data_IF_320943798122
#
_entry.id   IF_320943798122
#
_cell.length_a   1.000
_cell.length_b   1.000
_cell.length_c   1.000
_cell.angle_alpha   90.00
_cell.angle_beta   90.00
_cell.angle_gamma   90.00
#
_symmetry.space_group_name_H-M   'P 1'
#
loop_
_entity.id
_entity.type
_entity.pdbx_description
1 polymer ?
#
# COMPACT_ATOMS: atom_id res chain seq x y z
N UNK A 1 -3.04 -5.64 2.27
CA UNK A 1 -2.99 -6.14 1.21
C UNK A 1 -4.29 -5.99 0.25
N UNK A 2 -4.16 -6.74 -1.06
CA UNK A 2 -4.86 -6.61 -2.22
C UNK A 2 -5.20 -8.17 -2.57
N UNK A 3 -7.11 -8.85 -2.16
CA UNK A 3 -7.03 -9.78 -2.54
C UNK A 3 -8.15 -9.63 -4.10
N UNK A 4 -6.89 -9.21 -5.13
CA UNK A 4 -7.51 -8.86 -6.78
C UNK A 4 -6.66 -9.96 -7.99
N UNK A 5 -7.24 -10.64 -8.78
CA UNK A 5 -6.37 -11.25 -9.25
C UNK A 5 -6.30 -12.94 -9.76
N UNK A 6 -5.92 -13.36 -10.13
CA UNK A 6 -6.10 -14.80 -10.31
C UNK A 6 -4.39 -15.63 -9.49
N UNK A 7 -4.18 -14.68 -8.28
CA UNK A 7 -3.79 -15.16 -7.56
C UNK A 7 -3.58 -16.45 -6.45
N UNK A 8 -3.18 -17.15 -6.77
CA UNK A 8 -3.47 -18.53 -5.86
C UNK A 8 -2.32 -18.72 -4.76
N UNK A 9 -1.33 -18.20 -4.62
CA UNK A 9 -0.49 -17.93 -3.71
C UNK A 9 -0.20 -16.47 -3.14
N UNK A 10 -0.92 -16.22 -1.89
CA UNK A 10 -0.80 -15.10 -0.90
C UNK A 10 -0.13 -14.90 0.06
N UNK A 11 0.66 -14.13 0.51
CA UNK A 11 1.52 -13.42 1.52
C UNK A 11 0.93 -12.78 2.29
N UNK A 12 0.64 -12.59 3.35
CA UNK A 12 -0.10 -11.14 4.13
C UNK A 12 0.93 -11.19 5.52
N UNK A 13 1.01 -9.61 5.55
CA UNK A 13 1.83 -9.29 7.08
C UNK A 13 0.81 -8.67 7.59
N UNK A 14 1.24 -9.02 9.07
CA UNK A 14 0.34 -8.36 10.26
C UNK A 14 -0.91 -8.28 9.81
N UNK A 15 -1.89 -9.13 9.32
CA UNK A 15 -2.77 -8.11 9.05
C UNK A 15 -4.15 -8.14 10.31
N UNK A 16 -3.47 -8.07 11.08
CA UNK A 16 -4.16 -7.99 12.55
C UNK A 16 -3.97 -6.33 13.58
N UNK A 17 -3.07 -5.80 12.51
CA UNK A 17 -2.54 -4.58 13.46
C UNK A 17 -3.48 -3.59 12.91
N UNK A 18 -4.22 -2.98 14.31
CA UNK A 18 -4.56 -1.76 14.33
C UNK A 18 -6.21 -2.35 13.46
N UNK A 19 -6.61 -3.86 14.02
CA UNK A 19 -8.11 -3.96 14.06
C UNK A 19 -8.37 -4.97 15.48
N UNK A 20 -9.47 -4.77 15.69
CA UNK A 20 -10.29 -5.80 16.97
C UNK A 20 -10.10 -7.02 16.55
N UNK A 21 -10.13 -7.99 17.56
CA UNK A 21 -10.31 -9.47 17.51
C UNK A 21 -11.61 -9.79 17.34
N UNK A 22 -12.53 -9.59 17.11
CA UNK A 22 -13.74 -9.68 16.01
C UNK A 22 -13.74 -9.79 14.41
N UNK A 23 -13.25 -8.55 14.56
CA UNK A 23 -13.31 -8.34 12.76
C UNK A 23 -11.85 -9.08 12.54
N UNK A 24 -10.67 -9.10 12.96
CA UNK A 24 -9.84 -10.55 12.82
C UNK A 24 -10.41 -11.95 12.17
N UNK A 25 -11.32 -12.16 13.30
CA UNK A 25 -11.54 -13.45 13.16
C UNK A 25 -12.57 -13.58 12.10
N UNK A 26 -13.49 -12.65 11.38
CA UNK A 26 -13.91 -12.57 10.51
C UNK A 26 -13.11 -12.27 9.17
N UNK A 27 -12.26 -11.82 9.14
CA UNK A 27 -11.21 -11.47 8.29
C UNK A 27 -10.21 -13.00 7.64
N UNK A 28 -9.82 -13.71 8.71
CA UNK A 28 -9.34 -14.77 8.73
C UNK A 28 -10.36 -16.35 8.32
N UNK A 29 -11.49 -16.04 9.10
CA UNK A 29 -12.43 -17.13 8.48
C UNK A 29 -13.02 -16.87 6.97
N UNK A 30 -13.26 -15.61 6.71
CA UNK A 30 -13.15 -15.49 5.28
C UNK A 30 -11.98 -15.62 4.63
N UNK A 31 -10.81 -16.01 4.34
CA UNK A 31 -9.71 -16.40 3.91
C UNK A 31 -9.19 -17.87 4.19
N UNK A 32 -9.75 -18.30 5.08
CA UNK A 32 -10.06 -20.08 5.07
C UNK A 32 -10.59 -20.31 4.04
N UNK A 33 -12.21 -19.76 4.33
CA UNK A 33 -13.30 -20.44 3.36
C UNK A 33 -12.46 -20.08 2.07
N UNK A 34 -12.28 -19.07 1.47
CA UNK A 34 -11.60 -18.56 0.13
C UNK A 34 -10.21 -19.75 0.15
N UNK A 35 -9.50 -19.69 0.82
CA UNK A 35 -8.58 -21.37 0.54
C UNK A 35 -8.93 -22.11 0.07
N UNK A 36 -9.95 -22.56 0.89
CA UNK A 36 -10.18 -23.86 0.70
C UNK A 36 -11.38 -24.06 -0.43
N UNK A 37 -12.14 -23.10 -0.90
CA UNK A 37 -13.18 -22.96 -2.03
C UNK A 37 -12.19 -22.72 -3.85
N UNK A 38 -11.08 -21.95 -3.40
CA UNK A 38 -10.28 -21.51 -4.65
C UNK A 38 -9.19 -22.35 -4.73
N UNK A 39 -9.02 -23.37 -4.25
CA UNK A 39 -7.61 -24.37 -4.04
C UNK A 39 -5.97 -23.11 -4.10
N UNK A 40 -6.64 -22.61 -3.06
CA UNK A 40 -5.08 -21.58 -3.00
C UNK A 40 -4.67 -21.80 -1.89
N UNK A 41 -3.45 -21.07 -1.86
CA UNK A 41 -2.27 -21.07 -0.53
C UNK A 41 -1.96 -19.77 0.00
N UNK A 42 -2.30 -19.64 1.46
CA UNK A 42 -1.91 -18.37 2.02
C UNK A 42 -1.27 -18.65 3.79
N UNK A 43 -0.28 -17.77 3.66
CA UNK A 43 0.86 -17.31 4.06
C UNK A 43 0.02 -16.36 5.31
N UNK A 44 -0.16 -15.94 6.35
CA UNK A 44 -0.30 -14.78 7.64
C UNK A 44 0.27 -15.06 8.25
N UNK A 45 0.82 -14.04 8.53
CA UNK A 45 1.67 -13.36 10.06
C UNK A 45 0.95 -13.15 11.04
N UNK A 46 0.70 -13.55 12.17
CA UNK A 46 0.16 -12.84 13.43
C UNK A 46 0.55 -12.71 14.15
N UNK A 47 0.28 -11.45 14.91
CA UNK A 47 0.97 -11.40 16.27
C UNK A 47 -0.11 -11.38 17.67
N UNK A 48 0.14 -12.65 18.36
CA UNK A 48 -0.48 -12.92 19.26
C UNK A 48 -2.06 -13.02 19.08
N UNK A 49 -2.66 -14.35 18.04
CA UNK A 49 -4.03 -14.17 17.72
C UNK A 49 -4.91 -14.95 18.92
N UNK A 50 -5.98 -14.77 19.07
CA UNK A 50 -7.30 -15.12 19.81
C UNK A 50 -7.31 -16.43 19.33
N UNK A 51 -7.65 -17.12 21.31
CA UNK A 51 -7.82 -18.55 20.92
C UNK A 51 -8.55 -18.90 19.72
N UNK A 52 -10.16 -18.28 19.09
CA UNK A 52 -10.48 -18.31 18.20
C UNK A 52 -10.21 -17.97 16.89
N UNK A 53 -9.27 -17.25 16.41
CA UNK A 53 -9.19 -17.21 14.98
C UNK A 53 -7.52 -18.01 14.83
N UNK A 54 -6.73 -18.35 16.46
CA UNK A 54 -5.69 -19.34 15.94
C UNK A 54 -6.35 -20.39 15.36
N UNK A 55 -7.42 -21.13 15.70
CA UNK A 55 -8.45 -22.57 15.60
C UNK A 55 -8.62 -22.34 13.84
N UNK A 56 -8.56 -21.11 13.33
CA UNK A 56 -8.85 -21.62 11.81
C UNK A 56 -8.34 -21.77 10.90
N UNK A 57 -6.17 -21.73 11.86
CA UNK A 57 -5.39 -22.26 10.61
C UNK A 57 -5.49 -23.61 10.68
N UNK A 58 -5.15 -24.19 9.33
CA UNK A 58 -4.71 -25.50 9.20
C UNK A 58 -3.45 -26.08 9.42
N UNK A 59 -2.36 -24.70 9.10
CA UNK A 59 -0.72 -25.41 9.40
C UNK A 59 -0.24 -24.00 10.02
N UNK A 60 0.62 -24.30 11.41
CA UNK A 60 1.31 -23.25 11.97
C UNK A 60 2.55 -23.50 11.59
N UNK A 61 3.49 -22.41 11.33
CA UNK A 61 4.46 -22.24 11.63
C UNK A 61 5.36 -21.04 12.39
N UNK A 62 6.32 -21.45 12.95
CA UNK A 62 6.58 -20.87 14.24
C UNK A 62 8.14 -20.74 14.40
N UNK A 63 8.46 -19.36 14.07
CA UNK A 63 10.04 -19.04 13.92
C UNK A 63 10.54 -18.03 15.15
N UNK A 64 11.71 -18.60 15.39
CA UNK A 64 12.52 -18.09 16.81
C UNK A 64 14.16 -17.65 15.93
N UNK A 65 14.44 -16.49 16.87
CA UNK A 65 15.92 -16.39 16.54
C UNK A 65 16.31 -16.85 15.31
N UNK A 66 15.68 -17.23 13.91
CA UNK A 66 15.88 -17.11 12.72
C UNK A 66 15.88 -18.43 12.51
N UNK A 67 15.30 -19.70 13.46
CA UNK A 67 14.88 -20.96 13.35
C UNK A 67 13.81 -21.43 13.40
N UNK A 68 13.12 -22.42 12.48
CA UNK A 68 11.96 -22.75 12.13
C UNK A 68 11.92 -23.83 13.58
N UNK A 69 11.04 -23.68 14.77
CA UNK A 69 10.82 -24.49 15.51
C UNK A 69 9.74 -25.40 15.44
N UNK A 70 9.02 -24.71 14.32
CA UNK A 70 8.36 -25.86 14.89
C UNK A 70 7.12 -25.69 13.08
N UNK A 71 6.71 -26.80 11.93
CA UNK A 71 6.48 -26.59 10.80
C UNK A 71 5.19 -27.70 10.63
N UNK A 72 3.73 -27.58 10.78
CA UNK A 72 2.87 -28.62 9.94
C UNK A 72 1.61 -28.54 10.82
N UNK A 73 0.66 -29.31 11.01
CA UNK A 73 -0.97 -29.09 11.81
C UNK A 73 -0.75 -28.18 12.43
N UNK A 74 -1.89 -27.89 12.78
CA UNK A 74 -2.15 -26.82 14.07
C UNK A 74 -2.30 -27.84 15.21
N UNK A 75 -2.91 -29.22 15.40
CA UNK A 75 -3.15 -30.44 16.31
C UNK A 75 -2.36 -31.16 16.44
N UNK A 76 -0.61 -31.32 15.97
CA UNK A 76 0.20 -31.90 16.22
C UNK A 76 1.01 -30.96 17.12
N UNK A 77 0.95 -29.73 17.14
CA UNK A 77 1.80 -28.34 17.64
C UNK A 77 2.14 -29.15 19.45
N UNK A 78 0.72 -29.20 20.13
CA UNK A 78 1.07 -29.41 21.16
C UNK A 78 1.61 -31.33 21.61
N UNK A 79 1.54 -32.34 20.81
CA UNK A 79 2.47 -32.75 20.91
C UNK A 79 3.48 -33.31 20.68
N UNK A 80 4.65 -32.05 20.13
CA UNK A 80 5.60 -31.40 19.78
C UNK A 80 6.20 -31.01 20.70
N UNK A 81 5.55 -30.36 21.80
CA UNK A 81 6.00 -28.98 22.68
C UNK A 81 5.57 -30.35 23.61
N UNK A 82 4.68 -31.22 23.78
CA UNK A 82 5.14 -32.41 25.19
C UNK A 82 6.19 -33.24 24.63
N UNK A 83 6.67 -33.48 23.46
CA UNK A 83 8.06 -34.74 23.14
C UNK A 83 9.24 -33.92 23.95
N UNK A 84 9.13 -32.56 24.18
CA UNK A 84 9.97 -31.65 24.32
C UNK A 84 9.97 -31.56 25.66
N UNK A 85 9.12 -32.16 26.38
CA UNK A 85 9.07 -31.94 28.24
C UNK A 85 8.28 -30.50 28.46
N UNK A 86 7.29 -29.90 27.70
CA UNK A 86 6.51 -28.78 28.04
C UNK A 86 5.10 -29.17 27.46
N UNK A 87 4.24 -28.92 28.54
CA UNK A 87 2.95 -28.96 29.00
C UNK A 87 1.96 -27.21 28.85
N UNK A 88 1.23 -27.26 27.69
CA UNK A 88 0.36 -25.93 28.13
C UNK A 88 -0.64 -25.97 29.07
N UNK A 89 -1.03 -25.44 30.06
CA UNK A 89 -1.92 -25.13 30.87
C UNK A 89 -3.08 -25.14 30.19
N UNK A 90 -4.33 -25.72 30.70
CA UNK A 90 -5.92 -25.64 30.29
C UNK A 90 -6.21 -24.38 30.10
N UNK A 91 -6.09 -23.40 30.63
CA UNK A 91 -6.60 -21.85 30.91
C UNK A 91 -5.70 -21.12 30.14
N UNK A 92 -4.99 -21.57 29.33
CA UNK A 92 -4.03 -20.86 28.70
C UNK A 92 -4.15 -20.67 27.25
N UNK A 93 -4.64 -19.49 26.34
CA UNK A 93 -4.58 -19.64 25.18
C UNK A 93 -3.08 -20.67 24.10
N UNK A 94 -3.69 -21.63 23.48
CA UNK A 94 -2.15 -22.11 22.82
C UNK A 94 -1.25 -21.49 22.04
N UNK A 95 -1.95 -19.94 21.01
CA UNK A 95 -1.36 -19.66 20.60
C UNK A 95 0.23 -18.38 21.77
N UNK A 96 -0.29 -17.88 22.86
CA UNK A 96 -0.04 -17.74 24.05
C UNK A 96 1.05 -18.10 24.58
N UNK A 97 1.21 -18.99 24.71
CA UNK A 97 1.87 -20.50 25.45
C UNK A 97 2.93 -20.65 24.24
N UNK A 98 2.45 -20.77 22.94
CA UNK A 98 3.63 -21.12 21.70
C UNK A 98 4.69 -20.05 21.58
N UNK A 99 4.00 -18.34 22.20
CA UNK A 99 5.08 -18.09 22.22
C UNK A 99 6.20 -17.61 23.57
N UNK A 100 5.97 -17.67 24.51
CA UNK A 100 6.19 -17.80 26.06
C UNK A 100 7.06 -19.28 26.41
N UNK A 101 6.86 -19.97 25.85
CA UNK A 101 7.67 -21.84 25.47
C UNK A 101 9.07 -21.18 24.82
N UNK A 102 9.21 -20.59 24.17
CA UNK A 102 10.22 -19.91 23.18
C UNK A 102 11.07 -18.74 24.13
N UNK A 103 10.39 -17.97 24.85
CA UNK A 103 10.96 -17.01 25.99
C UNK A 103 12.03 -17.81 26.94
N UNK A 104 13.13 -17.18 26.90
CA UNK A 104 13.55 -17.38 28.11
C UNK A 104 13.88 -17.17 29.41
N UNK A 105 12.18 -15.97 29.64
CA UNK A 105 11.79 -15.92 31.16
C UNK A 105 11.06 -16.75 31.40
N UNK A 106 9.97 -16.98 30.80
CA UNK A 106 8.99 -17.60 30.67
C UNK A 106 8.49 -19.22 30.03
N UNK A 107 9.83 -19.64 30.00
CA UNK A 107 9.97 -21.33 29.56
C UNK A 107 9.70 -22.37 30.74
N UNK A 108 10.65 -21.75 31.78
CA UNK A 108 10.11 -22.76 33.25
C UNK A 108 8.73 -22.91 33.57
N UNK A 109 8.17 -22.02 33.51
CA UNK A 109 7.02 -22.18 33.74
C UNK A 109 5.75 -23.32 33.13
N UNK A 110 6.55 -23.48 31.82
CA UNK A 110 5.93 -24.75 31.30
C UNK A 110 6.39 -25.67 31.25
N UNK A 111 7.02 -26.42 32.49
CA UNK A 111 7.78 -27.17 32.33
C UNK A 111 7.05 -28.23 32.76
N UNK A 112 6.42 -29.42 32.31
CA UNK A 112 5.81 -30.72 32.86
C UNK A 112 6.25 -32.09 33.34
N UNK A 113 7.72 -32.19 33.70
CA UNK A 113 7.99 -33.09 34.50
C UNK A 113 8.53 -32.34 35.70
N UNK A 114 7.76 -32.27 37.07
CA UNK A 114 8.53 -31.92 37.84
C UNK A 114 9.51 -32.92 38.74
N UNK A 115 9.94 -34.38 38.11
CA UNK A 115 10.74 -35.15 38.67
C UNK A 115 12.10 -34.48 37.80
N UNK A 116 12.39 -33.72 36.76
CA UNK A 116 13.50 -33.64 36.24
C UNK A 116 13.68 -31.85 36.71
N UNK A 117 15.29 -31.72 36.72
CA UNK A 117 15.21 -30.10 36.65
C UNK A 117 15.28 -29.69 35.54
N UNK A 118 14.43 -28.21 35.28
CA UNK A 118 14.23 -27.96 34.48
C UNK A 118 15.62 -27.47 33.50
N UNK A 119 16.10 -27.09 32.36
CA UNK A 119 17.02 -26.46 31.45
C UNK A 119 16.62 -26.16 30.63
N UNK A 120 17.00 -24.98 29.97
CA UNK A 120 16.63 -24.22 29.35
C UNK A 120 16.81 -24.28 27.34
N UNK A 121 16.20 -24.55 27.33
CA UNK A 121 16.31 -25.52 25.83
C UNK A 121 16.02 -24.09 24.80
N UNK A 122 17.37 -24.01 23.75
CA UNK A 122 17.07 -23.25 22.80
C UNK A 122 16.46 -23.40 21.23
N UNK A 123 16.08 -22.46 20.77
CA UNK A 123 15.77 -22.35 19.63
C UNK A 123 16.07 -23.12 18.70
N UNK A 124 17.35 -23.27 18.71
CA UNK A 124 18.13 -24.63 17.90
C UNK A 124 17.91 -25.63 18.34
N UNK A 125 18.20 -25.98 19.24
CA UNK A 125 17.54 -27.67 19.93
C UNK A 125 16.12 -27.50 19.87
N UNK A 126 15.40 -27.14 19.63
CA UNK A 126 13.55 -26.98 19.08
C UNK A 126 13.66 -27.50 17.69
N UNK A 127 14.44 -27.09 17.13
CA UNK A 127 14.87 -27.05 15.28
C UNK A 127 14.98 -28.17 15.31
N UNK A 128 16.05 -28.48 15.99
CA UNK A 128 16.76 -30.23 16.03
C UNK A 128 16.08 -31.13 16.09
N UNK A 129 15.32 -31.17 17.30
CA UNK A 129 14.38 -31.99 17.75
C UNK A 129 13.10 -31.76 17.03
N UNK A 130 12.84 -31.07 16.15
CA UNK A 130 11.57 -30.77 15.53
C UNK A 130 11.87 -31.68 14.23
N UNK A 131 13.22 -31.52 13.30
CA UNK A 131 13.63 -32.57 12.50
C UNK A 131 14.20 -33.77 12.89
N UNK A 132 14.09 -34.44 14.18
CA UNK A 132 13.81 -35.91 14.63
C UNK A 132 12.21 -36.50 14.46
N UNK A 133 11.44 -35.00 14.81
CA UNK A 133 9.89 -34.97 15.23
C UNK A 133 9.26 -36.25 13.97
N UNK A 134 8.16 -36.54 13.68
CA UNK A 134 7.56 -37.06 13.21
C UNK A 134 6.96 -36.55 12.10
N UNK A 135 6.41 -35.24 12.36
CA UNK A 135 6.18 -33.91 11.06
C UNK A 135 7.36 -33.60 10.52
N UNK A 136 8.30 -33.07 11.21
CA UNK A 136 9.13 -32.64 10.67
C UNK A 136 10.04 -33.58 9.73
N UNK A 137 10.37 -34.83 10.36
CA UNK A 137 10.52 -35.90 9.43
C UNK A 137 9.84 -36.14 7.74
N UNK A 138 8.46 -36.31 7.93
CA UNK A 138 7.54 -36.04 6.66
C UNK A 138 7.95 -34.92 6.06
N UNK A 139 7.93 -33.72 6.52
CA UNK A 139 8.23 -32.62 5.57
C UNK A 139 9.78 -32.51 5.00
N UNK A 140 10.99 -33.21 5.84
CA UNK A 140 12.08 -33.14 5.19
C UNK A 140 12.28 -34.93 3.85
N UNK A 141 11.20 -35.52 3.94
CA UNK A 141 10.75 -36.26 3.08
C UNK A 141 10.45 -35.62 1.50
N UNK A 142 9.63 -35.05 2.46
CA UNK A 142 8.06 -34.53 0.97
C UNK A 142 9.36 -33.38 0.37
N UNK A 143 10.00 -32.93 1.13
CA UNK A 143 11.12 -31.57 0.17
C UNK A 143 12.48 -32.43 -0.75
N UNK A 144 12.71 -34.05 0.04
CA UNK A 144 13.42 -34.54 -0.63
C UNK A 144 13.18 -34.63 -2.06
N UNK A 145 12.10 -35.31 -2.28
CA UNK A 145 11.40 -35.48 -4.09
C UNK A 145 11.66 -34.09 -4.94
N UNK A 146 12.34 -34.62 -6.05
CA UNK A 146 12.53 -33.18 -6.68
C UNK A 146 11.73 -32.91 -7.39
N UNK A 147 11.13 -31.48 -7.16
CA UNK A 147 10.12 -30.87 -8.16
C UNK A 147 10.07 -31.38 -9.67
N UNK A 148 8.93 -32.02 -10.70
CA UNK A 148 9.17 -32.16 -11.82
C UNK A 148 8.16 -30.66 -12.48
N UNK A 149 9.23 -30.58 -13.11
CA UNK A 149 8.96 -28.75 -13.87
C UNK A 149 8.07 -29.28 -14.94
N UNK A 150 7.83 -29.96 -15.31
CA UNK A 150 6.99 -30.87 -16.55
C UNK A 150 5.49 -31.13 -16.28
N UNK A 151 5.39 -31.40 -15.16
CA UNK A 151 3.70 -31.37 -14.66
C UNK A 151 3.20 -30.43 -14.44
N UNK A 152 3.60 -29.45 -13.83
CA UNK A 152 3.72 -28.26 -13.84
C UNK A 152 2.55 -27.18 -15.07
N UNK A 153 0.85 -26.95 -14.64
CA UNK A 153 0.37 -26.23 -16.13
C UNK A 153 1.23 -25.32 -16.29
N UNK A 154 1.15 -24.73 -17.60
CA UNK A 154 2.42 -23.68 -18.07
C UNK A 154 1.68 -21.88 -17.79
N UNK A 155 0.71 -21.97 -16.86
CA UNK A 155 0.00 -20.72 -15.96
C UNK A 155 0.24 -20.95 -14.88
N UNK A 156 0.19 -22.01 -14.11
CA UNK A 156 0.87 -22.17 -12.29
C UNK A 156 1.67 -20.92 -12.09
N UNK A 157 2.93 -20.13 -12.88
CA UNK A 157 3.60 -19.01 -12.66
C UNK A 157 3.56 -18.40 -13.66
N UNK A 158 2.94 -17.23 -13.33
CA UNK A 158 3.36 -15.99 -14.41
C UNK A 158 4.89 -14.97 -14.82
N UNK A 159 4.54 -15.24 -15.86
CA UNK A 159 6.20 -14.88 -16.22
C UNK A 159 6.41 -13.16 -16.60
N UNK A 160 4.95 -13.00 -17.04
CA UNK A 160 4.90 -11.62 -17.53
C UNK A 160 4.85 -10.72 -15.99
N UNK A 161 5.52 -9.66 -16.28
CA UNK A 161 5.64 -8.45 -15.27
C UNK A 161 4.67 -7.81 -15.30
N UNK A 162 3.50 -7.52 -16.52
CA UNK A 162 1.83 -6.91 -15.91
C UNK A 162 0.96 -8.14 -16.87
N UNK A 163 0.04 -7.87 -16.14
CA UNK A 163 -1.48 -8.59 -16.41
C UNK A 163 -1.96 -7.91 -17.79
N UNK A 164 -1.73 -6.92 -18.16
CA UNK A 164 -2.19 -6.68 -19.50
C UNK A 164 -1.80 -5.69 -20.38
N UNK A 165 -1.85 -5.97 -21.45
CA UNK A 165 -0.74 -4.78 -22.29
C UNK A 165 -0.76 -3.53 -22.04
N UNK A 166 0.37 -3.03 -22.70
CA UNK A 166 0.72 -1.86 -22.41
C UNK A 166 -0.79 -0.47 -22.77
N UNK A 167 -0.96 -0.97 -23.61
CA UNK A 167 -2.16 0.21 -24.05
C UNK A 167 -3.06 0.23 -23.39
N UNK A 168 -3.80 -1.25 -23.12
CA UNK A 168 -5.03 -1.16 -21.82
C UNK A 168 -4.85 -0.99 -20.79
N UNK A 169 -3.51 -0.86 -20.35
CA UNK A 169 -2.99 -0.06 -18.86
C UNK A 169 -3.24 1.25 -18.97
N UNK A 170 -2.74 1.95 -20.33
CA UNK A 170 -2.88 3.41 -20.14
C UNK A 170 -4.11 3.31 -20.80
N UNK A 171 -5.23 3.05 -21.03
CA UNK A 171 -5.94 3.45 -21.60
C UNK A 171 -7.46 3.61 -20.04
N UNK A 172 -7.03 2.46 -19.12
CA UNK A 172 -7.56 2.05 -17.81
C UNK A 172 -6.99 3.33 -16.68
N UNK A 173 -5.60 3.65 -16.75
CA UNK A 173 -5.31 4.26 -15.83
C UNK A 173 -5.85 5.93 -16.74
N UNK A 174 -6.00 6.14 -17.75
CA UNK A 174 -6.72 7.52 -18.38
C UNK A 174 -8.13 7.49 -17.76
N UNK A 175 -8.77 6.43 -18.24
CA UNK A 175 -10.23 6.11 -17.53
C UNK A 175 -10.25 6.33 -16.12
N UNK A 176 -9.61 6.22 -14.89
CA UNK A 176 -9.50 6.32 -14.00
C UNK A 176 -9.09 7.82 -13.36
N UNK A 177 -8.54 8.69 -14.20
CA UNK A 177 -8.13 9.91 -14.05
C UNK A 177 -9.52 10.83 -14.45
N UNK A 178 -9.59 10.31 -15.60
CA UNK A 178 -10.85 11.04 -16.07
C UNK A 178 -12.32 11.04 -14.85
N UNK A 179 -12.37 9.80 -14.58
CA UNK A 179 -13.29 9.74 -13.65
C UNK A 179 -13.04 10.75 -12.20
N UNK A 180 -11.75 10.09 -11.80
CA UNK A 180 -11.08 11.04 -10.15
C UNK A 180 -11.08 12.70 -10.78
N UNK A 181 -11.04 13.27 -11.73
CA UNK A 181 -11.28 14.53 -11.96
C UNK A 181 -12.88 14.91 -12.35
N UNK A 182 -13.85 13.83 -12.59
CA UNK A 182 -14.84 14.27 -12.86
C UNK A 182 -15.37 14.12 -11.44
N UNK A 183 -15.30 13.74 -10.28
CA UNK A 183 -15.72 13.69 -9.23
C UNK A 183 -15.08 14.61 -8.39
N UNK A 184 -13.94 14.89 -8.63
CA UNK A 184 -13.08 16.16 -7.88
C UNK A 184 -13.42 17.42 -8.45
N UNK A 185 -14.43 17.50 -9.36
CA UNK A 185 -14.67 18.60 -10.19
C UNK A 185 -14.77 19.94 -9.68
N UNK A 186 -15.53 20.37 -8.57
CA UNK A 186 -15.49 20.82 -7.24
C UNK A 186 -14.07 21.69 -7.02
N UNK A 187 -13.02 21.01 -7.29
CA UNK A 187 -11.99 22.08 -6.92
C UNK A 187 -11.12 22.60 -7.89
N UNK A 188 -11.47 21.96 -9.48
CA UNK A 188 -11.06 22.63 -10.57
C UNK A 188 -12.01 23.66 -10.77
N UNK A 189 -13.31 23.82 -10.23
CA UNK A 189 -14.45 24.80 -10.65
C UNK A 189 -14.27 25.50 -9.72
N UNK A 190 -13.39 26.23 -8.31
CA UNK A 190 -13.13 26.51 -7.65
C UNK A 190 -12.06 27.49 -7.96
N UNK A 191 -11.07 26.27 -8.24
CA UNK A 191 -9.89 27.27 -8.90
C UNK A 191 -10.10 27.95 -10.38
N UNK A 192 -10.94 27.79 -11.02
CA UNK A 192 -11.19 28.92 -12.36
C UNK A 192 -11.66 29.95 -11.34
N UNK A 193 -12.35 29.76 -10.69
CA UNK A 193 -13.28 30.77 -10.23
C UNK A 193 -12.28 31.42 -9.12
N UNK A 194 -11.73 31.18 -8.49
CA UNK A 194 -10.91 31.99 -7.84
C UNK A 194 -9.78 32.83 -9.20
N UNK A 195 -9.16 32.41 -9.58
CA UNK A 195 -8.15 32.78 -10.86
C UNK A 195 -9.16 33.95 -11.72
N UNK A 196 -10.68 33.99 -12.10
CA UNK A 196 -11.31 34.73 -12.62
C UNK A 196 -11.26 35.95 -11.23
N UNK A 197 -12.04 35.89 -10.16
CA UNK A 197 -12.08 37.38 -8.96
C UNK A 197 -10.26 37.62 -9.15
N UNK A 198 -9.30 36.81 -8.98
CA UNK A 198 -7.86 37.53 -8.80
C UNK A 198 -7.37 38.23 -10.41
N UNK A 199 -8.05 37.55 -11.45
CA UNK A 199 -7.61 38.66 -12.09
C UNK A 199 -8.72 39.89 -12.60
N UNK A 200 -9.65 39.53 -12.08
CA UNK A 200 -10.86 40.88 -11.83
C UNK A 200 -10.02 42.08 -11.32
N UNK A 201 -9.72 41.39 -10.35
CA UNK A 201 -8.89 42.46 -9.16
C UNK A 201 -7.62 43.16 -9.71
N UNK A 202 -7.00 42.49 -10.51
CA UNK A 202 -5.65 42.66 -11.12
C UNK A 202 -5.95 43.49 -12.33
N UNK A 203 -7.28 43.73 -13.10
CA UNK A 203 -7.57 44.28 -14.05
C UNK A 203 -8.04 45.70 -13.97
N UNK A 204 -8.98 45.87 -12.48
CA UNK A 204 -9.65 47.02 -11.69
C UNK A 204 -8.08 47.65 -11.13
N UNK A 205 -6.94 47.05 -10.38
CA UNK A 205 -6.25 48.09 -9.61
C UNK A 205 -5.02 48.52 -10.66
N UNK A 206 -4.87 47.71 -11.82
CA UNK A 206 -3.89 48.10 -12.67
C UNK A 206 -4.60 48.67 -14.27
N UNK A 207 -5.80 49.51 -14.01
CA UNK A 207 -6.20 50.08 -15.09
C UNK A 207 -5.86 51.08 -16.13
N UNK A 208 -5.33 50.95 -17.54
CA UNK A 208 -5.14 50.98 -18.58
C UNK A 208 -5.16 52.65 -18.19
N UNK A 209 -6.20 53.28 -17.82
CA UNK A 209 -6.66 55.07 -17.66
C UNK A 209 -5.89 55.65 -16.45
N UNK A 210 -5.08 54.51 -15.62
CA UNK A 210 -4.11 55.31 -14.60
C UNK A 210 -2.61 54.92 -14.84
N UNK A 211 -2.49 54.57 -16.15
CA UNK A 211 -0.93 53.70 -16.17
C UNK A 211 -0.53 54.26 -17.74
N UNK A 212 -0.02 55.84 -17.77
CA UNK A 212 0.42 56.20 -18.75
C UNK A 212 1.75 55.82 -18.96
N UNK A 213 2.78 56.14 -20.51
CA UNK A 213 3.94 55.23 -21.18
C UNK A 213 4.74 56.30 -20.80
N UNK A 214 4.70 57.16 -20.02
CA UNK A 214 5.31 58.59 -20.58
C UNK A 214 6.67 58.76 -18.80
N UNK A 215 6.39 57.94 -18.15
CA UNK A 215 6.68 58.43 -17.12
C UNK A 215 7.76 57.14 -16.64
N UNK A 216 8.81 57.21 -15.69
CA UNK A 216 9.75 55.80 -15.30
C UNK A 216 8.96 55.11 -14.24
N UNK A 217 8.23 55.87 -13.24
CA UNK A 217 7.46 55.44 -12.16
C UNK A 217 6.37 55.09 -12.77
N UNK A 218 5.50 54.77 -13.73
CA UNK A 218 5.09 54.02 -14.54
C UNK A 218 5.10 52.80 -14.89
N UNK A 219 6.58 52.61 -15.46
CA UNK A 219 7.41 51.28 -15.41
C UNK A 219 7.47 50.21 -14.67
N UNK A 220 7.69 50.62 -13.09
CA UNK A 220 7.95 50.52 -12.01
C UNK A 220 6.23 49.70 -11.89
N UNK A 221 4.85 50.02 -12.08
CA UNK A 221 3.43 49.75 -12.19
C UNK A 221 3.51 48.53 -12.89
N UNK A 222 3.81 48.59 -14.12
CA UNK A 222 3.92 47.22 -15.59
C UNK A 222 4.71 46.44 -14.74
N UNK A 223 5.86 46.78 -14.59
CA UNK A 223 6.63 45.25 -13.34
C UNK A 223 5.93 45.15 -12.22
N UNK A 224 5.16 45.66 -11.41
CA UNK A 224 4.48 45.24 -10.55
C UNK A 224 3.21 44.32 -10.96
N UNK A 225 2.41 44.47 -12.11
CA UNK A 225 1.29 43.86 -12.55
C UNK A 225 1.78 42.44 -13.45
N UNK A 226 3.02 42.44 -13.82
CA UNK A 226 3.87 41.44 -14.34
C UNK A 226 4.02 40.24 -13.18
N UNK A 227 4.54 40.73 -12.30
CA UNK A 227 5.13 40.11 -10.72
C UNK A 227 3.50 39.79 -10.58
N UNK A 228 2.79 40.51 -9.82
CA UNK A 228 1.76 40.23 -9.37
C UNK A 228 0.47 38.87 -10.38
N UNK A 229 0.82 38.70 -11.47
CA UNK A 229 0.56 37.86 -12.68
C UNK A 229 0.83 36.58 -12.36
N UNK A 230 2.87 36.71 -12.42
CA UNK A 230 3.73 35.29 -12.52
C UNK A 230 3.23 34.86 -11.24
N UNK A 231 3.44 35.51 -9.72
CA UNK A 231 2.73 35.23 -8.73
C UNK A 231 1.32 34.16 -8.51
N UNK A 232 0.41 34.95 -8.78
CA UNK A 232 -0.66 34.33 -8.66
C UNK A 232 -0.67 33.36 -9.67
N UNK A 233 -0.38 33.13 -10.61
CA UNK A 233 -0.01 31.57 -11.66
C UNK A 233 0.66 30.79 -10.78
N UNK A 234 1.45 31.28 -10.39
CA UNK A 234 2.86 30.35 -10.07
C UNK A 234 1.72 29.69 -8.33
N UNK A 235 0.79 30.17 -7.75
CA UNK A 235 0.79 29.67 -6.61
C UNK A 235 -0.92 29.42 -6.85
N UNK A 236 -1.78 29.07 -7.93
CA UNK A 236 -2.27 27.98 -7.94
C UNK A 236 -1.46 26.58 -8.16
N UNK A 237 -0.19 26.43 -8.97
CA UNK A 237 0.01 25.18 -9.09
C UNK A 237 0.65 24.63 -7.98
N UNK A 238 1.08 25.61 -7.20
CA UNK A 238 1.28 24.88 -5.39
C UNK A 238 0.04 23.76 -5.42
N UNK A 239 -1.40 24.60 -4.56
CA UNK A 239 -2.53 23.36 -4.63
C UNK A 239 -2.18 22.01 -5.56
N UNK A 240 -2.17 21.94 -6.84
CA UNK A 240 -2.76 21.13 -6.91
C UNK A 240 -0.90 20.17 -7.04
N UNK A 241 0.26 20.51 -6.64
CA UNK A 241 1.23 19.59 -6.09
C UNK A 241 1.03 19.21 -4.94
N UNK A 242 0.40 19.26 -3.80
CA UNK A 242 -0.36 18.45 -2.40
C UNK A 242 -1.20 17.68 -3.16
N UNK A 243 -2.20 17.89 -4.18
CA UNK A 243 -3.30 16.73 -4.55
C UNK A 243 -2.26 15.79 -5.47
N UNK A 244 -1.34 15.94 -5.63
CA UNK A 244 -0.74 14.84 -6.14
C UNK A 244 0.14 13.84 -5.40
N UNK A 245 0.55 14.58 -4.14
CA UNK A 245 1.21 13.75 -3.48
C UNK A 245 1.16 13.32 -2.18
N UNK A 246 -0.71 13.55 -2.00
CA UNK A 246 -1.53 12.27 -1.36
C UNK A 246 -1.74 11.03 -1.99
N UNK A 247 -1.88 11.63 -3.24
CA UNK A 247 -1.85 10.06 -4.26
C UNK A 247 -0.60 9.04 -4.00
N UNK A 248 0.59 9.54 -3.65
CA UNK A 248 1.77 9.30 -4.35
C UNK A 248 1.79 7.69 -3.22
N UNK A 249 1.20 7.77 -1.72
CA UNK A 249 1.34 6.44 -1.44
C UNK A 249 0.61 5.59 -1.68
N UNK A 250 -0.41 5.86 -2.64
CA UNK A 250 -1.69 4.65 -3.45
C UNK A 250 -0.26 4.39 -4.41
N UNK A 251 -0.20 5.08 -5.33
CA UNK A 251 0.63 4.85 -6.43
C UNK A 251 1.27 4.09 -5.96
N UNK A 252 2.57 4.01 -4.68
CA UNK A 252 3.84 3.34 -4.54
C UNK A 252 3.24 1.95 -4.41
N UNK A 253 2.19 1.24 -3.91
CA UNK A 253 1.75 0.57 -3.56
C UNK A 253 1.12 -0.27 -4.48
N UNK A 254 0.39 0.38 -5.30
CA UNK A 254 0.23 -0.57 -6.35
C UNK A 254 1.13 -0.49 -7.83
N UNK A 255 2.51 0.40 -7.81
CA UNK A 255 3.60 -0.06 -8.40
C UNK A 255 4.05 -1.11 -7.57
N UNK A 256 4.78 -1.22 -6.69
CA UNK A 256 4.90 -2.50 -5.92
C UNK A 256 4.12 -3.50 -5.93
N UNK A 257 2.96 -3.64 -6.35
CA UNK A 257 2.27 -4.81 -6.59
C UNK A 257 1.94 -4.97 -8.34
N UNK A 258 3.17 -4.72 -9.04
CA UNK A 258 3.47 -4.61 -9.93
C UNK A 258 1.61 -4.38 -10.77
N UNK A 259 1.18 -3.41 -10.89
CA UNK A 259 -0.40 -3.11 -11.45
C UNK A 259 -0.31 -2.23 -12.53
N UNK A 260 0.73 -1.66 -12.75
CA UNK A 260 0.99 -0.71 -13.82
C UNK A 260 2.22 -0.15 -13.88
N UNK A 261 3.03 0.40 -14.61
CA UNK A 261 4.55 1.08 -14.60
C UNK A 261 4.01 2.76 -14.63
N UNK A 262 4.79 3.80 -13.88
CA UNK A 262 5.25 4.50 -13.54
C UNK A 262 4.53 5.81 -14.76
N UNK A 263 5.02 4.99 -15.61
CA UNK A 263 4.43 6.37 -17.27
C UNK A 263 3.28 5.84 -17.42
N UNK A 264 2.50 4.77 -17.07
CA UNK A 264 0.96 4.67 -17.38
C UNK A 264 0.19 5.61 -15.97
N UNK A 265 0.86 6.03 -15.14
CA UNK A 265 0.32 6.95 -13.65
C UNK A 265 0.37 8.50 -14.48
N UNK A 266 1.52 8.56 -14.80
CA UNK A 266 2.22 9.95 -15.02
C UNK A 266 1.42 10.61 -16.20
N UNK A 267 1.30 9.96 -17.60
CA UNK A 267 1.05 10.47 -18.83
C UNK A 267 -0.87 11.17 -18.57
N UNK A 268 -1.24 10.02 -18.02
CA UNK A 268 -2.89 10.84 -18.34
C UNK A 268 -2.91 11.93 -17.38
N UNK A 269 -2.18 12.11 -16.24
CA UNK A 269 -2.21 13.30 -15.70
C UNK A 269 -1.89 14.57 -15.94
N UNK A 270 -0.60 14.38 -17.36
CA UNK A 270 0.14 15.44 -17.95
C UNK A 270 -1.28 15.98 -18.70
N UNK A 271 -1.85 14.96 -19.95
CA UNK A 271 -2.75 15.02 -20.25
C UNK A 271 -3.73 16.01 -20.53
N UNK A 272 -4.59 15.80 -18.95
CA UNK A 272 -5.58 15.93 -18.69
C UNK A 272 -5.10 17.61 -17.72
N UNK A 273 -3.93 17.67 -17.50
CA UNK A 273 -3.41 19.03 -16.32
C UNK A 273 -3.06 19.85 -17.88
N UNK A 274 -2.02 19.98 -18.61
CA UNK A 274 -1.83 21.03 -19.52
C UNK A 274 -2.71 21.54 -20.04
N UNK A 275 -3.92 21.03 -21.11
CA UNK A 275 -5.06 21.99 -21.34
C UNK A 275 -5.62 22.93 -19.90
N UNK A 276 -5.68 21.80 -18.84
CA UNK A 276 -6.33 22.70 -18.42
C UNK A 276 -5.40 24.29 -17.59
N UNK A 277 -4.54 24.21 -17.59
CA UNK A 277 -3.18 24.66 -16.73
C UNK A 277 -3.08 25.72 -18.33
N UNK A 278 -3.42 26.09 -19.68
CA UNK A 278 -3.39 26.52 -21.01
C UNK A 278 -5.11 27.49 -20.39
N UNK A 279 -5.94 26.75 -20.36
CA UNK A 279 -7.34 27.42 -20.12
C UNK A 279 -7.09 28.68 -19.14
N UNK A 280 -6.70 28.01 -18.04
CA UNK A 280 -6.24 29.48 -16.53
C UNK A 280 -5.61 30.36 -17.03
N UNK A 281 -4.37 29.66 -17.59
CA UNK A 281 -3.68 30.90 -18.28
C UNK A 281 -4.26 31.91 -19.55
N UNK A 282 -4.69 31.07 -20.14
CA UNK A 282 -5.46 32.19 -21.48
C UNK A 282 -6.49 32.79 -20.47
N UNK A 283 -7.35 32.25 -19.73
CA UNK A 283 -8.44 33.26 -18.97
C UNK A 283 -7.95 34.55 -18.45
N UNK A 284 -6.78 34.29 -17.92
CA UNK A 284 -5.88 35.38 -16.90
C UNK A 284 -5.50 36.44 -17.95
N UNK A 285 -4.89 35.50 -18.98
CA UNK A 285 -4.22 36.81 -20.59
C UNK A 285 -4.97 37.78 -21.19
N UNK A 286 -6.51 36.98 -21.05
CA UNK A 286 -7.51 37.57 -22.01
C UNK A 286 -8.76 38.63 -21.16
N UNK A 287 -8.26 38.29 -19.65
CA UNK A 287 -9.20 39.52 -18.90
C UNK A 287 -7.99 40.92 -18.33
N UNK A 288 -6.64 40.61 -18.61
CA UNK A 288 -5.59 41.39 -17.99
C UNK A 288 -5.12 42.19 -18.83
N UNK A 289 -4.81 41.76 -20.31
CA UNK A 289 -3.92 41.93 -20.77
C UNK A 289 -4.08 43.44 -21.83
N UNK A 290 -5.67 43.36 -22.58
CA UNK A 290 -6.05 44.66 -23.29
C UNK A 290 -5.99 45.81 -22.01
N UNK A 291 -6.99 45.36 -20.41
CA UNK A 291 -7.17 45.89 -19.56
C UNK A 291 -6.42 47.30 -19.19
N UNK A 292 -5.11 46.27 -18.80
CA UNK A 292 -3.90 46.77 -18.27
C UNK A 292 -3.36 48.02 -19.38
N UNK A 293 -3.59 47.37 -20.24
CA UNK A 293 -3.02 47.60 -21.73
C UNK A 293 -1.51 47.56 -22.05
N UNK A 294 -0.60 46.20 -21.82
CA UNK A 294 0.33 45.67 -21.91
C UNK A 294 1.27 46.05 -22.97
N UNK A 295 0.25 46.00 -24.78
CA UNK A 295 0.06 46.97 -25.81
C UNK A 295 0.00 47.84 -25.90
N UNK A 296 0.82 48.75 -26.57
CA UNK A 296 0.38 50.29 -26.68
C UNK A 296 -0.17 50.02 -28.03
N UNK A 297 -1.11 50.99 -27.77
CA UNK A 297 -2.48 50.75 -29.21
C UNK A 297 -1.57 51.15 -30.40
N UNK A 298 -1.64 50.46 -31.42
CA UNK A 298 -1.16 50.75 -33.03
C UNK A 298 -1.44 51.84 -33.59
N UNK A 299 -0.32 52.23 -33.71
CA UNK A 299 -0.26 54.48 -33.65
C UNK A 299 -0.23 54.35 -35.26
#
# INVERSE_FOLDING_TARGET
EMLVGPSKAMFMDEISTGLDSSTTFQIVKFMRQFVHIMDGTMLISLLQPAPETYDLFDDIILLSEGYIVYQGPREDVLEFFEFMGFKCPERKGVADFLQEVMSRKDQEQYWGDRDKPYRYISSEEFSQAFSSFRVGHLVAADLEIPYERSKSHPAALETKKYGLSNWDLFKACFSREWLLMKRNSFLYIFKTTQITIMSIIAMTVFLRTQMKHETFADGGKYYGALFYGLVNVMFNGVAELALTVTRLPVFYKQRDFLFYPSWAFALPIYIFRIPLSVLESGLWICLTYYTIGFAPAAS
#
